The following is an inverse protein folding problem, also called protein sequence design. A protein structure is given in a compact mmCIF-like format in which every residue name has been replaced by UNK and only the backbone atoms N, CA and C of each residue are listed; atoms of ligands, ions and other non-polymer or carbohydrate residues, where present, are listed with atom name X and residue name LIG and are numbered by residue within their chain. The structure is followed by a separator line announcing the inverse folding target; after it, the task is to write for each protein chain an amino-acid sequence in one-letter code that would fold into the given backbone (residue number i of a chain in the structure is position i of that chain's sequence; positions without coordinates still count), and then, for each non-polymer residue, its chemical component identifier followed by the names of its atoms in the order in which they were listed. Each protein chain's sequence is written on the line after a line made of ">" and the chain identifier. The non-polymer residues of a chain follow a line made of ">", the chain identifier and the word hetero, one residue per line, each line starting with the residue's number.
data_IF_648336959306
#
_entry.id   IF_648336959306
#
_cell.length_a   1.000
_cell.length_b   1.000
_cell.length_c   1.000
_cell.angle_alpha   90.00
_cell.angle_beta   90.00
_cell.angle_gamma   90.00
#
_symmetry.space_group_name_H-M   'P 1'
#
loop_
_entity.id
_entity.type
_entity.pdbx_description
1 polymer ?
#
# COMPACT_ATOMS: atom_id res chain seq x y z
N UNK A 1 26.64 1.13 -53.30
CA UNK A 1 26.04 -0.58 -53.49
C UNK A 1 24.62 0.10 -52.52
N UNK A 2 24.24 0.52 -51.65
CA UNK A 2 23.20 1.12 -50.58
C UNK A 2 21.70 1.77 -51.04
N UNK A 3 22.35 2.95 -51.75
CA UNK A 3 21.52 3.72 -53.09
C UNK A 3 20.72 2.44 -53.97
N UNK A 4 21.25 1.76 -54.47
CA UNK A 4 21.05 0.85 -55.62
C UNK A 4 19.71 -0.41 -55.34
N UNK A 5 20.44 -0.71 -53.62
CA UNK A 5 19.18 -1.58 -52.41
C UNK A 5 18.28 -1.16 -52.20
N UNK A 6 18.38 -0.37 -52.04
CA UNK A 6 17.12 1.37 -51.61
C UNK A 6 16.25 0.97 -52.30
N UNK A 7 16.73 1.55 -53.75
CA UNK A 7 15.72 1.96 -54.95
C UNK A 7 15.31 0.74 -55.84
N UNK A 8 16.24 -0.87 -55.23
CA UNK A 8 15.42 -1.71 -56.01
C UNK A 8 14.11 -2.34 -54.90
N UNK A 9 14.51 -2.21 -53.80
CA UNK A 9 13.79 -2.60 -52.25
C UNK A 9 12.40 -1.79 -53.09
N UNK A 10 12.00 -0.61 -52.59
CA UNK A 10 11.02 0.93 -53.17
C UNK A 10 10.17 0.47 -54.72
N UNK A 11 11.27 -0.16 -55.65
CA UNK A 11 10.87 -0.81 -56.99
C UNK A 11 9.64 -2.05 -56.79
N UNK A 12 9.89 -2.92 -55.82
CA UNK A 12 9.48 -4.15 -54.98
C UNK A 12 7.97 -3.98 -54.82
N UNK A 13 8.39 -2.59 -53.23
CA UNK A 13 7.11 -2.41 -52.58
C UNK A 13 5.60 -1.92 -53.51
N UNK A 14 6.67 -0.76 -54.37
CA UNK A 14 4.84 -0.18 -55.40
C UNK A 14 4.67 -1.29 -56.31
N UNK A 15 5.75 -2.67 -56.49
CA UNK A 15 5.39 -3.13 -57.49
C UNK A 15 4.43 -4.75 -56.90
N UNK A 16 4.03 -4.52 -55.81
CA UNK A 16 3.53 -5.96 -54.96
C UNK A 16 2.35 -5.33 -53.82
N UNK A 17 1.98 -4.27 -54.39
CA UNK A 17 1.53 -2.81 -53.26
C UNK A 17 0.72 -3.64 -52.45
N UNK A 18 -0.27 -4.70 -52.82
CA UNK A 18 -1.13 -5.10 -51.37
C UNK A 18 -0.44 -6.28 -50.67
N UNK A 19 0.79 -6.72 -51.12
CA UNK A 19 1.16 -7.56 -50.41
C UNK A 19 2.37 -6.48 -48.74
N UNK A 20 2.74 -5.86 -49.73
CA UNK A 20 3.58 -4.24 -48.99
C UNK A 20 2.66 -3.46 -47.95
N UNK A 21 1.37 -3.72 -48.24
CA UNK A 21 0.05 -2.57 -48.02
C UNK A 21 0.04 -4.10 -46.50
N UNK A 22 0.01 -4.79 -46.68
CA UNK A 22 -0.93 -6.14 -45.65
C UNK A 22 0.89 -6.55 -44.64
N UNK A 23 2.00 -6.44 -45.37
CA UNK A 23 3.14 -6.37 -44.38
C UNK A 23 3.51 -5.27 -43.66
N UNK A 24 3.24 -4.28 -44.14
CA UNK A 24 3.59 -2.74 -43.44
C UNK A 24 2.37 -2.66 -42.27
N UNK A 25 0.87 -2.71 -42.53
CA UNK A 25 0.12 -2.71 -41.13
C UNK A 25 0.42 -3.90 -40.27
N UNK A 26 0.77 -5.17 -40.51
CA UNK A 26 0.94 -6.00 -39.76
C UNK A 26 2.20 -6.09 -39.21
N UNK A 27 3.27 -5.01 -39.48
CA UNK A 27 4.39 -5.22 -38.73
C UNK A 27 3.68 -3.22 -37.69
N UNK A 28 2.95 -2.36 -38.54
CA UNK A 28 2.24 -1.60 -37.32
C UNK A 28 1.78 -2.16 -35.88
N UNK A 29 1.09 -3.17 -36.32
CA UNK A 29 0.06 -3.73 -35.32
C UNK A 29 0.64 -4.56 -34.35
N UNK A 30 2.03 -5.07 -34.59
CA UNK A 30 3.10 -5.71 -33.73
C UNK A 30 3.94 -4.82 -32.89
N UNK A 31 4.06 -3.63 -33.51
CA UNK A 31 4.92 -2.81 -33.13
C UNK A 31 3.89 -1.83 -31.88
N UNK A 32 2.64 -1.81 -32.17
CA UNK A 32 1.93 -0.86 -31.48
C UNK A 32 1.42 -2.09 -30.34
N UNK A 33 1.28 -3.04 -30.28
CA UNK A 33 1.06 -4.48 -29.09
C UNK A 33 1.84 -4.17 -28.55
N UNK A 34 3.72 -4.34 -29.09
CA UNK A 34 4.75 -4.05 -28.13
C UNK A 34 5.24 -2.73 -27.60
N UNK A 35 4.64 -1.87 -28.03
CA UNK A 35 4.97 -0.64 -27.19
C UNK A 35 3.39 -0.69 -25.99
N UNK A 36 2.52 -0.87 -26.50
CA UNK A 36 1.72 -0.99 -25.16
C UNK A 36 1.73 -2.14 -24.26
N UNK A 37 2.26 -3.35 -24.70
CA UNK A 37 2.79 -4.16 -23.44
C UNK A 37 4.01 -3.56 -22.60
N UNK A 38 4.67 -3.34 -23.17
CA UNK A 38 6.08 -2.42 -22.60
C UNK A 38 5.91 -1.32 -21.42
N UNK A 39 5.03 -0.49 -22.18
CA UNK A 39 4.19 0.35 -21.21
C UNK A 39 3.45 0.30 -19.94
N UNK A 40 2.66 -0.68 -20.20
CA UNK A 40 1.91 -1.13 -19.08
C UNK A 40 2.96 -1.80 -17.81
N UNK A 41 4.02 -2.86 -18.81
CA UNK A 41 4.93 -3.79 -17.82
C UNK A 41 5.90 -2.61 -16.92
N UNK A 42 5.81 -1.27 -17.66
CA UNK A 42 6.98 -0.62 -17.06
C UNK A 42 5.86 0.56 -15.91
N UNK A 43 4.64 0.61 -15.97
CA UNK A 43 3.61 1.25 -15.36
C UNK A 43 3.96 0.28 -13.97
N UNK A 44 3.14 -0.97 -14.18
CA UNK A 44 3.31 -2.23 -13.28
C UNK A 44 4.38 -2.51 -12.01
N UNK A 45 5.62 -2.10 -12.76
CA UNK A 45 6.77 -2.26 -12.12
C UNK A 45 7.42 -1.17 -11.11
N UNK A 46 6.77 -0.10 -11.72
CA UNK A 46 7.06 1.45 -10.89
C UNK A 46 6.31 1.92 -9.93
N UNK A 47 5.18 1.02 -9.70
CA UNK A 47 4.32 1.06 -8.31
C UNK A 47 5.02 1.41 -7.21
N UNK A 48 4.72 2.54 -6.46
CA UNK A 48 5.32 2.57 -4.99
C UNK A 48 6.43 2.74 -5.38
N UNK A 49 7.25 3.11 -6.27
CA UNK A 49 8.79 3.35 -6.16
C UNK A 49 8.50 5.04 -6.13
N UNK A 50 8.43 5.43 -6.11
CA UNK A 50 8.33 6.86 -5.65
C UNK A 50 9.08 7.19 -4.02
N UNK A 51 8.56 5.80 -3.45
CA UNK A 51 8.88 6.21 -2.00
C UNK A 51 10.24 6.09 -1.72
N UNK A 52 11.00 6.82 -0.80
CA UNK A 52 12.30 6.72 -0.21
C UNK A 52 12.63 5.26 -0.05
N UNK A 53 13.91 5.10 -0.35
CA UNK A 53 14.59 3.54 0.00
C UNK A 53 13.48 2.07 -0.61
N UNK A 54 12.65 2.52 -1.54
CA UNK A 54 11.45 1.80 -1.73
C UNK A 54 12.02 0.06 -1.87
N UNK A 55 13.73 0.15 -2.68
CA UNK A 55 14.28 -1.21 -2.94
C UNK A 55 14.62 -1.92 -1.63
N UNK A 56 14.58 -1.12 -0.21
CA UNK A 56 14.64 -1.89 0.56
C UNK A 56 13.44 -2.47 1.89
N UNK A 57 12.34 -2.11 1.04
CA UNK A 57 11.42 -2.18 1.86
C UNK A 57 10.36 -3.63 0.98
N UNK A 58 10.17 -4.23 2.20
CA UNK A 58 9.25 -5.35 2.29
C UNK A 58 8.40 -5.38 3.16
N UNK A 59 7.35 -6.21 2.61
CA UNK A 59 5.97 -6.56 3.28
C UNK A 59 6.31 -7.82 3.70
N UNK A 60 5.80 -7.89 4.97
CA UNK A 60 6.02 -9.39 5.51
C UNK A 60 4.93 -10.25 5.52
N UNK A 61 4.80 -11.18 4.84
CA UNK A 61 3.82 -12.16 4.22
C UNK A 61 3.55 -13.61 5.36
N UNK A 62 2.62 -13.99 5.54
CA UNK A 62 2.77 -15.40 5.46
C UNK A 62 2.34 -16.30 4.76
N UNK A 63 2.78 -17.48 4.67
CA UNK A 63 3.02 -18.60 3.59
C UNK A 63 1.93 -19.30 2.86
N UNK A 64 0.73 -18.23 2.96
CA UNK A 64 -0.49 -18.53 2.30
C UNK A 64 -1.10 -17.39 1.24
N UNK A 65 0.81 -16.29 1.88
CA UNK A 65 0.64 -14.79 0.87
C UNK A 65 -0.19 -13.50 1.07
N UNK A 66 -0.78 -14.26 2.87
CA UNK A 66 -1.56 -12.68 3.70
C UNK A 66 -0.93 -11.91 4.20
N UNK A 67 -1.22 -10.90 4.05
CA UNK A 67 -0.45 -9.93 4.61
C UNK A 67 -0.51 -9.71 5.78
N UNK A 68 -2.19 -10.44 6.57
CA UNK A 68 -1.74 -9.27 8.06
C UNK A 68 -1.36 -10.05 8.81
N UNK A 69 -0.55 -9.79 9.46
CA UNK A 69 0.36 -10.82 10.35
C UNK A 69 0.22 -10.48 11.82
N UNK A 70 0.10 -11.08 13.34
CA UNK A 70 0.11 -10.70 14.42
C UNK A 70 0.95 -9.71 14.60
N UNK A 71 1.09 -8.88 15.68
CA UNK A 71 2.71 -7.95 16.16
C UNK A 71 3.44 -8.76 16.71
N UNK A 72 2.98 -9.83 17.73
CA UNK A 72 4.00 -10.39 18.30
C UNK A 72 4.84 -11.49 17.47
N UNK A 73 4.33 -11.88 15.96
CA UNK A 73 5.11 -12.43 15.35
C UNK A 73 6.23 -11.23 14.69
N UNK A 74 5.29 -10.07 14.01
CA UNK A 74 6.49 -9.26 13.89
C UNK A 74 8.00 -8.35 14.74
N UNK A 75 7.31 -8.69 15.80
CA UNK A 75 8.34 -8.46 17.34
C UNK A 75 9.22 -9.48 17.25
N UNK A 76 8.77 -10.84 16.80
CA UNK A 76 9.88 -11.75 17.02
C UNK A 76 10.80 -11.79 16.12
N UNK A 77 10.24 -11.36 14.52
CA UNK A 77 11.51 -10.91 13.32
C UNK A 77 12.22 -9.72 13.78
N UNK A 78 12.03 -8.40 14.10
CA UNK A 78 12.70 -7.52 14.81
C UNK A 78 13.76 -7.49 15.26
N UNK A 79 13.05 -9.01 16.51
CA UNK A 79 14.30 -9.31 17.75
C UNK A 79 14.98 -10.44 16.91
N UNK A 80 15.10 -11.26 15.64
CA UNK A 80 15.98 -12.21 14.95
C UNK A 80 16.60 -11.99 14.11
N UNK A 81 16.12 -10.48 13.65
CA UNK A 81 16.56 -10.09 12.08
C UNK A 81 16.74 -9.01 12.63
N UNK A 82 18.24 -8.47 12.52
CA UNK A 82 18.97 -7.69 13.10
C UNK A 82 19.33 -6.36 12.15
N UNK A 83 19.02 -6.94 10.72
CA UNK A 83 19.16 -6.48 9.52
C UNK A 83 17.94 -5.54 9.32
N UNK A 84 16.93 -5.55 10.25
CA UNK A 84 15.60 -4.90 10.27
C UNK A 84 16.09 -3.17 10.65
N UNK A 85 16.14 -1.88 10.22
CA UNK A 85 16.53 -0.69 10.40
C UNK A 85 14.78 -0.41 10.75
N UNK A 86 13.70 -0.12 10.47
CA UNK A 86 12.54 0.17 10.54
C UNK A 86 11.53 -0.69 10.67
N UNK A 87 10.14 -0.90 11.54
CA UNK A 87 9.19 -1.52 11.03
C UNK A 87 7.79 -0.47 10.80
N UNK A 88 7.08 -0.81 10.20
CA UNK A 88 5.39 0.25 10.51
C UNK A 88 4.65 -0.89 10.50
N UNK A 89 3.48 -0.87 11.35
CA UNK A 89 2.39 -1.31 10.94
C UNK A 89 0.85 -0.84 10.88
N UNK A 90 0.50 -1.19 9.87
CA UNK A 90 -0.95 -0.59 9.14
C UNK A 90 -1.90 -1.22 9.18
N UNK A 91 -3.29 -0.95 8.61
CA UNK A 91 -4.36 -1.29 8.13
C UNK A 91 -4.92 -0.66 7.19
N UNK A 92 -5.12 -1.46 6.11
CA UNK A 92 -5.45 -0.54 4.79
C UNK A 92 -6.99 -0.54 4.23
N UNK A 93 -7.48 -1.40 5.12
CA UNK A 93 -8.72 -1.80 4.35
C UNK A 93 -9.76 -1.97 5.09
N UNK A 94 -10.50 -0.73 5.85
CA UNK A 94 -11.56 -0.09 6.52
C UNK A 94 -12.15 1.23 5.77
N UNK A 95 -13.51 0.41 4.98
CA UNK A 95 -14.27 1.40 4.65
C UNK A 95 -14.72 2.22 5.34
N UNK A 96 -15.11 3.55 5.59
CA UNK A 96 -16.11 3.94 6.89
C UNK A 96 -17.20 4.95 5.77
N UNK A 97 -18.39 5.30 6.63
CA UNK A 97 -19.13 6.05 6.04
C UNK A 97 -18.73 7.28 7.12
N UNK A 98 -18.36 8.48 6.16
CA UNK A 98 -17.81 9.13 6.97
C UNK A 98 -19.63 10.12 7.27
N UNK A 99 -19.53 10.95 8.23
CA UNK A 99 -20.99 11.21 8.32
C UNK A 99 -20.78 12.71 9.33
N UNK A 100 -21.38 13.80 8.68
CA UNK A 100 -21.55 15.03 9.29
C UNK A 100 -22.54 16.00 9.78
N UNK A 101 -22.98 16.36 10.44
CA UNK A 101 -24.55 16.66 10.85
C UNK A 101 -25.27 15.49 10.61
N UNK A 102 -25.62 14.66 10.89
CA UNK A 102 -26.41 12.85 10.37
C UNK A 102 -26.43 13.26 8.83
N UNK A 103 -25.78 13.42 8.57
CA UNK A 103 -25.66 13.53 6.42
C UNK A 103 -24.57 12.83 6.20
N UNK A 104 -24.64 11.38 5.11
CA UNK A 104 -23.53 10.88 4.86
C UNK A 104 -23.09 11.37 3.23
N UNK A 105 -21.22 12.24 4.47
CA UNK A 105 -20.71 13.19 3.14
C UNK A 105 -19.92 11.99 2.31
N UNK A 106 -19.13 10.90 2.54
CA UNK A 106 -18.67 10.35 1.53
C UNK A 106 -18.18 8.69 2.50
N UNK A 107 -18.27 7.68 1.28
CA UNK A 107 -17.26 6.25 2.35
C UNK A 107 -15.72 6.69 1.69
N UNK A 108 -15.22 6.64 2.42
CA UNK A 108 -13.37 6.87 2.57
C UNK A 108 -12.76 5.25 3.60
N UNK A 109 -11.51 5.38 3.06
CA UNK A 109 -10.50 4.66 3.51
C UNK A 109 -9.94 5.12 4.60
N UNK A 110 -10.46 4.80 6.20
CA UNK A 110 -9.37 4.91 7.04
C UNK A 110 -8.46 3.68 7.53
N UNK A 111 -7.29 4.45 7.31
CA UNK A 111 -6.19 3.46 7.61
C UNK A 111 -5.64 4.21 9.24
N UNK A 112 -5.29 3.00 9.81
CA UNK A 112 -4.79 2.77 11.04
C UNK A 112 -3.43 2.63 11.10
N UNK A 113 -2.32 3.84 11.36
CA UNK A 113 -0.74 3.64 11.24
C UNK A 113 -0.63 4.01 12.53
N UNK A 114 0.94 3.48 13.03
CA UNK A 114 1.96 4.06 13.59
C UNK A 114 2.52 5.45 13.71
N UNK A 115 3.55 5.81 14.48
CA UNK A 115 4.54 7.36 13.95
C UNK A 115 5.31 6.60 12.59
N UNK A 116 6.03 5.51 12.63
CA UNK A 116 7.08 5.06 11.76
C UNK A 116 6.48 4.78 10.27
N UNK A 117 5.12 4.66 9.90
CA UNK A 117 4.44 5.12 8.78
C UNK A 117 5.12 5.91 8.31
N UNK A 118 4.39 7.59 8.89
CA UNK A 118 4.52 8.52 8.30
C UNK A 118 6.02 8.29 7.35
N UNK A 119 7.15 8.30 8.79
CA UNK A 119 8.53 8.16 8.37
C UNK A 119 8.76 7.23 6.87
N UNK A 120 8.40 6.29 6.68
CA UNK A 120 8.98 4.98 5.86
C UNK A 120 7.88 5.31 5.04
N UNK A 121 7.18 5.92 4.79
CA UNK A 121 6.09 6.58 3.63
C UNK A 121 6.58 7.92 3.08
N UNK A 122 7.17 8.27 3.42
CA UNK A 122 7.32 9.93 3.50
C UNK A 122 6.40 11.07 3.28
N UNK A 123 5.37 10.40 4.22
CA UNK A 123 4.32 11.55 4.61
C UNK A 123 4.43 12.62 5.23
N UNK A 124 4.01 13.70 4.71
CA UNK A 124 4.37 15.02 5.59
C UNK A 124 2.92 15.51 5.92
N UNK A 125 3.19 15.93 7.32
CA UNK A 125 2.04 17.04 7.69
C UNK A 125 1.97 18.53 6.86
N UNK A 126 1.35 18.67 6.05
CA UNK A 126 1.42 20.03 5.32
C UNK A 126 0.37 21.23 6.50
N UNK A 127 -0.74 21.23 7.41
CA UNK A 127 -1.12 21.66 8.41
C UNK A 127 -1.53 21.05 9.29
N UNK A 128 -1.85 21.51 10.88
CA UNK A 128 -2.09 21.00 11.68
C UNK A 128 -1.12 20.25 12.47
N UNK A 129 -0.74 19.23 13.44
CA UNK A 129 -0.13 18.80 13.84
C UNK A 129 -0.18 17.21 14.10
N UNK A 130 0.97 16.12 14.84
CA UNK A 130 0.82 14.94 15.09
C UNK A 130 0.05 13.78 15.82
N UNK A 131 -0.90 15.44 16.49
CA UNK A 131 -1.83 15.25 17.41
C UNK A 131 -2.52 13.57 17.19
N UNK A 132 -2.56 13.69 16.20
CA UNK A 132 -3.80 12.22 15.60
C UNK A 132 -3.03 10.63 15.75
N UNK A 133 -1.31 10.69 16.33
CA UNK A 133 -0.75 9.61 16.01
C UNK A 133 -1.21 9.29 17.83
N UNK A 134 -1.41 10.17 18.49
CA UNK A 134 -1.29 9.95 20.31
C UNK A 134 -2.66 10.24 20.57
N UNK A 135 -3.98 10.75 19.86
CA UNK A 135 -5.12 10.73 20.39
C UNK A 135 -6.39 10.19 19.89
N UNK A 136 -6.71 8.66 20.03
CA UNK A 136 -7.49 8.33 19.68
C UNK A 136 -8.84 9.37 19.20
N UNK A 137 -9.53 10.38 18.97
CA UNK A 137 -10.58 10.69 18.78
C UNK A 137 -9.86 12.44 18.12
N UNK A 138 -8.82 12.26 17.19
CA UNK A 138 -8.24 12.83 16.51
C UNK A 138 -7.49 11.83 15.12
N UNK A 139 -7.40 12.84 13.92
CA UNK A 139 -7.71 12.39 12.91
C UNK A 139 -6.55 12.93 11.99
N UNK A 140 -5.51 12.56 10.78
CA UNK A 140 -5.27 13.48 9.75
C UNK A 140 -6.04 13.03 8.85
N UNK A 141 -6.34 13.93 7.57
CA UNK A 141 -7.23 13.81 6.22
C UNK A 141 -5.89 13.72 5.30
N UNK A 142 -6.01 13.22 4.06
CA UNK A 142 -5.36 13.58 2.94
C UNK A 142 -5.77 14.38 2.25
N UNK A 143 -5.18 15.17 1.74
CA UNK A 143 -5.59 16.69 1.27
C UNK A 143 -5.90 16.89 0.50
N UNK A 144 -6.11 15.87 -0.63
CA UNK A 144 -7.06 15.46 -1.59
C UNK A 144 -9.21 15.34 -1.42
N UNK A 145 -8.66 14.37 -0.28
CA UNK A 145 -9.46 14.26 0.49
C UNK A 145 -10.44 15.61 1.11
N UNK A 146 -9.73 15.82 1.70
CA UNK A 146 -10.03 17.41 2.29
C UNK A 146 -10.61 18.50 1.60
N UNK A 147 -9.84 18.38 0.17
CA UNK A 147 -10.76 19.18 -1.00
C UNK A 147 -11.97 18.98 -1.33
N UNK A 148 -11.94 17.69 -1.59
CA UNK A 148 -13.12 17.13 -1.66
C UNK A 148 -14.23 17.33 -1.13
N UNK A 149 -14.13 17.03 0.62
CA UNK A 149 -15.30 17.11 1.33
C UNK A 149 -15.51 18.80 2.21
N UNK A 150 -14.64 19.43 2.02
CA UNK A 150 -14.59 20.91 2.36
C UNK A 150 -13.98 21.91 0.94
N UNK A 151 -14.87 22.22 0.28
CA UNK A 151 -13.83 22.44 -0.79
C UNK A 151 -14.31 24.41 -0.39
N UNK A 152 -12.82 24.95 -0.38
CA UNK A 152 -12.68 26.27 -0.02
C UNK A 152 -12.82 26.69 1.70
N UNK A 153 -12.95 25.21 2.48
CA UNK A 153 -12.96 25.80 3.73
C UNK A 153 -11.73 24.77 4.47
N UNK A 154 -11.43 25.58 5.77
CA UNK A 154 -10.46 24.96 6.64
C UNK A 154 -10.91 23.48 6.85
N UNK A 155 -10.13 22.48 6.76
CA UNK A 155 -10.44 21.43 7.56
C UNK A 155 -9.80 20.74 8.70
N UNK A 156 -9.18 21.65 9.09
CA UNK A 156 -8.44 21.43 10.69
C UNK A 156 -10.11 22.33 11.78
N UNK A 157 -10.00 21.28 12.40
CA UNK A 157 -11.32 21.18 13.69
C UNK A 157 -12.65 21.15 13.32
N UNK A 158 -12.56 20.39 11.49
CA UNK A 158 -13.67 20.21 11.37
C UNK A 158 -14.12 18.69 11.61
N UNK A 159 -15.35 18.81 12.29
CA UNK A 159 -15.79 17.03 13.62
C UNK A 159 -16.51 16.47 12.60
N UNK A 160 -16.79 15.12 12.72
CA UNK A 160 -17.35 14.10 11.92
C UNK A 160 -17.79 13.28 12.49
N UNK A 161 -18.49 12.27 12.34
CA UNK A 161 -18.55 10.55 12.34
C UNK A 161 -18.33 9.48 11.65
N UNK A 162 -17.93 8.46 12.13
CA UNK A 162 -17.23 7.46 10.74
C UNK A 162 -18.05 6.20 11.70
N UNK A 163 -19.09 5.64 10.83
CA UNK A 163 -20.04 4.60 10.78
C UNK A 163 -19.30 3.65 9.92
N UNK A 164 -18.88 2.50 11.00
CA UNK A 164 -18.18 1.22 10.48
C UNK A 164 -19.33 -0.27 9.77
N UNK A 165 -20.80 0.52 10.27
CA UNK A 165 -21.75 -0.70 9.90
C UNK A 165 -21.78 -1.51 10.94
N UNK A 166 -20.95 -1.40 12.37
CA UNK A 166 -21.74 -2.31 13.97
C UNK A 166 -22.15 -1.10 14.51
N UNK A 167 -23.22 -1.88 15.08
CA UNK A 167 -24.51 -0.90 16.27
C UNK A 167 -23.42 -0.53 17.45
N UNK A 168 -23.63 0.57 17.63
CA UNK A 168 -23.30 1.09 18.91
C UNK A 168 -21.79 2.15 18.88
N UNK A 169 -21.60 2.68 17.73
CA UNK A 169 -19.78 3.22 17.71
C UNK A 169 -20.28 4.90 16.85
N UNK A 170 -21.11 5.63 17.07
CA UNK A 170 -20.87 6.76 16.59
C UNK A 170 -20.40 7.69 17.49
N UNK A 171 -18.58 7.74 17.37
CA UNK A 171 -17.87 8.12 18.35
C UNK A 171 -17.91 9.31 17.12
N UNK A 172 -17.55 10.76 17.66
CA UNK A 172 -17.10 12.24 17.07
C UNK A 172 -15.36 12.22 16.76
N UNK A 173 -14.85 12.23 15.63
CA UNK A 173 -13.60 12.69 15.63
C UNK A 173 -13.36 13.96 14.69
N UNK A 174 -12.00 14.55 15.47
CA UNK A 174 -12.02 16.36 14.66
C UNK A 174 -10.72 15.84 13.86
N UNK A 175 -10.40 16.51 12.72
CA UNK A 175 -9.47 16.50 12.04
C UNK A 175 -8.47 17.53 12.74
N UNK A 176 -7.08 16.92 12.78
CA UNK A 176 -6.21 17.47 13.32
C UNK A 176 -4.87 18.01 12.65
N UNK A 177 -5.15 17.17 11.45
CA UNK A 177 -4.00 17.42 10.64
C UNK A 177 -4.57 16.83 9.03
N UNK A 178 -3.79 17.73 7.90
CA UNK A 178 -3.63 17.55 6.85
C UNK A 178 -2.39 17.01 6.25
N UNK A 179 -2.30 16.63 5.75
CA UNK A 179 -1.38 15.62 5.29
C UNK A 179 -1.35 15.21 3.75
N UNK A 180 -0.09 14.82 3.40
CA UNK A 180 0.25 14.88 2.01
C UNK A 180 -0.28 13.21 1.27
N UNK A 181 -0.77 13.38 0.39
CA UNK A 181 -1.28 11.86 -0.24
C UNK A 181 -0.48 11.44 -0.87
N UNK A 182 -0.28 10.39 -1.72
CA UNK A 182 0.29 9.69 -2.99
C UNK A 182 -1.05 10.30 -3.96
N UNK A 183 -0.11 9.86 -4.84
CA UNK A 183 -0.95 10.21 -6.61
C UNK A 183 -1.76 8.64 -6.66
N UNK A 184 -2.11 8.24 -7.81
CA UNK A 184 -2.90 6.66 -8.08
C UNK A 184 -2.27 5.83 -7.95
N UNK A 185 -0.94 5.86 -8.28
CA UNK A 185 0.32 4.71 -8.69
C UNK A 185 1.00 4.08 -7.22
N UNK A 186 0.02 3.84 -6.48
CA UNK A 186 0.50 3.64 -5.44
C UNK A 186 -0.45 2.70 -4.73
N UNK A 187 -0.10 1.25 -4.34
CA UNK A 187 -1.21 0.39 -3.72
C UNK A 187 -1.77 0.38 -2.78
N UNK A 188 -0.73 1.80 -2.07
CA UNK A 188 -1.58 2.22 -0.51
C UNK A 188 -2.19 3.28 -0.95
N UNK A 189 -3.89 3.22 -0.44
CA UNK A 189 -4.60 4.55 -0.85
C UNK A 189 -5.22 5.13 0.69
N UNK A 190 -5.52 5.71 1.26
CA UNK A 190 -5.62 6.43 2.42
C UNK A 190 -6.83 7.67 2.01
N UNK A 191 -7.74 8.03 3.33
CA UNK A 191 -8.44 8.87 3.12
C UNK A 191 -8.29 9.79 4.27
N UNK A 192 -7.85 9.06 5.21
CA UNK A 192 -8.12 9.54 6.54
C UNK A 192 -6.80 8.39 7.38
N UNK A 193 -6.04 9.48 8.08
CA UNK A 193 -4.87 8.76 8.85
C UNK A 193 -5.29 8.65 10.76
N UNK A 194 -5.39 7.43 10.75
CA UNK A 194 -5.70 7.51 12.64
C UNK A 194 -5.08 6.54 12.99
N UNK A 195 -4.42 6.73 14.66
CA UNK A 195 -3.52 6.60 15.17
C UNK A 195 -3.63 4.71 15.88
N UNK A 196 -2.78 3.51 16.00
CA UNK A 196 -2.62 2.51 15.75
C UNK A 196 -2.89 1.86 17.35
N UNK A 197 -2.44 2.94 18.33
CA UNK A 197 -2.12 2.83 19.82
C UNK A 197 -3.86 1.92 20.34
N UNK A 198 -4.47 1.72 20.03
CA UNK A 198 -5.56 1.01 20.63
C UNK A 198 -5.24 -0.04 20.55
N UNK A 199 -4.44 -0.56 20.43
CA UNK A 199 -3.86 -1.98 20.43
C UNK A 199 -4.32 -3.07 21.70
N UNK A 200 -4.05 -2.45 22.53
CA UNK A 200 -4.25 -3.43 24.00
C UNK A 200 -6.12 -3.59 24.16
N UNK A 201 -6.69 -3.09 23.79
CA UNK A 201 -8.14 -2.66 24.51
C UNK A 201 -9.49 -2.97 23.88
N UNK A 202 -9.46 -3.27 22.35
CA UNK A 202 -10.30 -2.55 21.66
C UNK A 202 -10.33 -3.96 20.73
N UNK A 203 -11.75 -4.58 21.20
CA UNK A 203 -11.63 -5.96 20.20
C UNK A 203 -13.07 -5.34 19.70
N UNK A 204 -12.96 -4.77 17.73
CA UNK A 204 -13.86 -4.53 17.33
C UNK A 204 -15.86 -5.56 17.06
N UNK A 205 -15.30 -6.93 17.81
CA UNK A 205 -16.02 -7.66 17.90
C UNK A 205 -16.49 -8.33 19.16
N UNK A 206 -17.10 -7.75 19.80
CA UNK A 206 -17.63 -7.87 21.50
C UNK A 206 -18.64 -8.93 21.25
N UNK A 207 -18.35 -10.08 21.28
CA UNK A 207 -19.27 -11.37 20.93
C UNK A 207 -18.79 -12.65 20.84
N UNK A 208 -17.09 -12.22 20.77
CA UNK A 208 -16.71 -13.64 20.22
C UNK A 208 -15.57 -14.48 21.57
N UNK A 209 -15.43 -14.88 22.08
CA UNK A 209 -14.65 -15.83 23.11
C UNK A 209 -13.24 -15.98 22.25
N UNK A 210 -12.86 -15.38 21.04
CA UNK A 210 -11.86 -15.94 20.41
C UNK A 210 -10.81 -14.86 20.92
N UNK A 211 -9.49 -14.72 21.07
CA UNK A 211 -8.92 -14.27 21.43
C UNK A 211 -8.11 -13.76 20.30
N UNK A 212 -8.55 -12.38 19.88
CA UNK A 212 -8.61 -11.28 18.86
C UNK A 212 -6.94 -10.88 18.83
N UNK A 213 -6.19 -11.26 18.22
CA UNK A 213 -5.12 -10.56 17.80
C UNK A 213 -5.16 -9.92 16.85
N UNK A 214 -5.22 -8.62 16.74
CA UNK A 214 -4.85 -7.84 15.72
C UNK A 214 -4.19 -8.06 14.95
N UNK A 215 -4.47 -8.62 13.70
CA UNK A 215 -3.48 -8.67 12.61
C UNK A 215 -3.47 -7.55 11.46
N UNK A 216 -2.09 -6.86 11.54
CA UNK A 216 -1.93 -5.69 10.61
C UNK A 216 -1.07 -6.30 9.45
N UNK A 217 -0.85 -5.01 8.69
CA UNK A 217 -0.17 -5.74 7.45
C UNK A 217 1.44 -4.60 8.24
N UNK A 218 2.82 -5.32 8.14
CA UNK A 218 3.70 -4.88 8.57
C UNK A 218 4.76 -4.92 7.25
N UNK A 219 5.22 -3.50 7.14
CA UNK A 219 6.58 -3.75 6.34
C UNK A 219 7.67 -2.96 7.15
N UNK A 220 8.82 -4.02 6.59
CA UNK A 220 10.17 -3.66 7.54
C UNK A 220 10.79 -3.01 6.50
N UNK A 221 12.00 -1.97 6.53
CA UNK A 221 12.90 -1.82 5.76
C UNK A 221 14.18 -2.42 6.63
N UNK A 222 14.81 -2.65 5.75
CA UNK A 222 16.39 -3.66 6.16
C UNK A 222 17.85 -2.94 5.41
N UNK A 223 18.53 -2.98 6.12
CA UNK A 223 19.86 -2.77 5.68
C UNK A 223 20.04 -2.39 4.46
N UNK A 224 21.18 -1.92 3.71
CA UNK A 224 21.37 -1.50 2.55
C UNK A 224 22.25 -2.92 1.90
N UNK A 225 23.06 -3.78 3.05
CA UNK A 225 23.42 -5.05 2.94
C UNK A 225 22.72 -6.19 3.14
N UNK A 226 21.36 -6.30 3.38
CA UNK A 226 20.86 -7.39 4.49
C UNK A 226 20.56 -8.43 2.75
N UNK A 227 20.74 -9.71 2.58
CA UNK A 227 20.74 -10.88 2.27
C UNK A 227 18.99 -11.33 2.46
N UNK A 228 18.16 -10.90 1.60
CA UNK A 228 16.83 -11.36 1.84
C UNK A 228 16.54 -12.98 1.80
N UNK A 229 17.21 -13.83 1.03
CA UNK A 229 17.32 -15.23 1.03
C UNK A 229 18.05 -15.92 2.55
N UNK A 230 18.89 -15.01 2.78
CA UNK A 230 19.01 -15.38 4.51
C UNK A 230 18.45 -15.56 5.23
N UNK A 231 17.75 -13.95 5.15
CA UNK A 231 17.21 -13.70 6.40
C UNK A 231 15.36 -14.39 6.11
N UNK A 232 14.94 -14.98 5.04
CA UNK A 232 13.83 -15.76 5.06
C UNK A 232 14.42 -17.48 5.10
N UNK A 233 15.67 -17.64 4.59
CA UNK A 233 15.89 -19.05 5.55
C UNK A 233 15.78 -19.43 7.01
N UNK A 234 16.68 -17.87 7.93
CA UNK A 234 16.12 -18.07 9.02
C UNK A 234 14.94 -17.34 9.43
N UNK A 235 13.57 -16.99 8.99
CA UNK A 235 12.79 -17.01 9.11
C UNK A 235 11.89 -18.34 9.26
N UNK A 236 11.81 -18.90 8.08
CA UNK A 236 11.98 -20.28 8.33
C UNK A 236 12.08 -21.31 8.94
N UNK A 237 13.62 -21.01 9.44
CA UNK A 237 14.00 -22.12 10.93
C UNK A 237 13.39 -22.08 11.90
N UNK A 238 12.88 -20.00 12.42
CA UNK A 238 12.18 -20.08 14.15
C UNK A 238 10.41 -20.79 14.15
N UNK A 239 10.52 -21.68 14.58
CA UNK A 239 9.56 -22.28 15.15
C UNK A 239 8.39 -21.15 15.96
N UNK A 240 7.98 -19.86 15.65
CA UNK A 240 6.90 -19.16 16.08
C UNK A 240 5.66 -19.87 16.62
N UNK A 241 5.47 -20.98 16.64
CA UNK A 241 3.95 -21.61 16.58
C UNK A 241 4.23 -22.41 17.30
N UNK A 242 5.02 -22.72 18.07
CA UNK A 242 5.23 -23.72 18.96
C UNK A 242 4.64 -25.09 18.64
N UNK A 243 5.30 -25.93 18.27
CA UNK A 243 4.89 -27.45 18.17
C UNK A 243 3.64 -27.59 17.33
N UNK A 244 3.26 -27.15 16.40
CA UNK A 244 2.50 -27.71 15.29
C UNK A 244 3.15 -27.60 13.97
N UNK A 245 3.19 -29.20 13.88
CA UNK A 245 3.82 -30.04 12.57
C UNK A 245 3.55 -29.06 11.35
N UNK A 246 4.93 -28.04 10.57
CA UNK A 246 5.34 -28.03 9.57
C UNK A 246 4.34 -28.42 8.47
N UNK A 247 3.07 -27.90 7.95
CA UNK A 247 2.63 -28.38 6.43
C UNK A 247 3.58 -27.52 5.57
N UNK A 248 3.58 -27.82 4.88
CA UNK A 248 5.02 -27.70 3.84
C UNK A 248 4.31 -26.04 3.33
N UNK A 249 3.33 -25.95 3.53
CA UNK A 249 2.44 -24.68 2.94
C UNK A 249 2.75 -23.59 4.37
N UNK A 250 3.79 -23.73 5.39
CA UNK A 250 3.37 -22.41 6.40
C UNK A 250 4.86 -21.45 6.63
N UNK A 251 5.80 -21.32 5.85
CA UNK A 251 6.51 -20.99 5.60
C UNK A 251 6.42 -19.43 5.44
N UNK A 252 7.01 -18.30 6.48
CA UNK A 252 6.45 -16.62 6.47
C UNK A 252 7.86 -16.10 5.27
N UNK A 253 7.39 -15.41 4.58
CA UNK A 253 8.46 -14.86 3.20
C UNK A 253 8.66 -13.72 3.56
N UNK A 254 9.38 -12.93 3.17
CA UNK A 254 9.55 -11.56 2.91
C UNK A 254 8.96 -11.71 1.35
N UNK A 255 8.19 -10.48 0.93
CA UNK A 255 7.70 -9.90 0.01
C UNK A 255 7.26 -8.40 -0.55
N UNK A 256 8.06 -8.20 -1.90
CA UNK A 256 7.56 -7.13 -2.18
C UNK A 256 5.73 -7.42 -3.16
#
# INVERSE_FOLDING_TARGET
>A
MIEHNLTLAWRQLVKYRLQSAVSIVSLAIGFACFALASMWIKYETTYDAFHKDADRMYCLVNNEGAWTISNQYCDSVVKYCHEVEAVTAFTNRYYWELRQNDSLLANIVCTYCDSSFLEMFNIRILAGTDGFLHNNREMAINRLTAERLWPGKDPLGQEFTLDGGTEGSIVPYTVTAVVDGWDEHSCLHFDLLRNNTSKKNHNPFKGYDIPYSPSFEHVLRLSPHADVDDINARLDSLDFFGNRKKEPSQANTLKL
#
